data_IF_538156073767
#
_entry.id   IF_538156073767
#
_cell.length_a   1.000
_cell.length_b   1.000
_cell.length_c   1.000
_cell.angle_alpha   90.00
_cell.angle_beta   90.00
_cell.angle_gamma   90.00
#
_symmetry.space_group_name_H-M   'P 1'
#
loop_
_entity.id
_entity.type
_entity.pdbx_description
1 polymer ?
#
# COMPACT_ATOMS: atom_id res chain seq x y z
N UNK A 1 -3.64 14.61 16.44
CA UNK A 1 -2.56 14.36 15.27
C UNK A 1 -1.57 13.54 15.43
N UNK A 2 -0.87 12.01 15.37
CA UNK A 2 0.17 11.20 15.64
C UNK A 2 1.38 12.19 14.29
N UNK A 3 2.36 11.85 15.21
CA UNK A 3 3.11 12.58 13.43
C UNK A 3 3.27 11.37 13.36
N UNK A 4 3.50 11.33 11.89
CA UNK A 4 3.97 10.00 10.55
C UNK A 4 5.25 9.81 10.94
N UNK A 5 5.61 8.59 11.04
CA UNK A 5 7.17 7.99 10.76
C UNK A 5 7.39 8.00 9.41
N UNK A 6 8.72 8.62 9.62
CA UNK A 6 9.24 8.43 8.14
C UNK A 6 9.60 7.10 7.27
N UNK A 7 9.42 5.86 7.99
CA UNK A 7 8.72 4.74 7.26
C UNK A 7 7.65 4.66 6.65
N UNK A 8 6.49 5.26 7.19
CA UNK A 8 5.16 5.53 6.76
C UNK A 8 4.69 6.46 5.61
N UNK A 9 5.49 7.37 5.69
CA UNK A 9 5.41 8.70 4.37
C UNK A 9 5.99 7.73 3.05
N UNK A 10 7.11 7.16 2.95
CA UNK A 10 7.59 6.70 2.26
C UNK A 10 7.44 5.46 2.06
N UNK A 11 6.49 4.71 2.38
CA UNK A 11 5.55 3.43 2.49
C UNK A 11 4.42 3.89 1.51
N UNK A 12 3.68 4.87 2.23
CA UNK A 12 2.55 5.06 1.50
C UNK A 12 2.79 6.12 0.39
N UNK A 13 4.04 6.62 -0.14
CA UNK A 13 4.24 7.24 -1.16
C UNK A 13 4.40 6.19 -2.38
N UNK A 14 5.27 5.12 -1.78
CA UNK A 14 5.54 3.80 -3.01
C UNK A 14 4.13 3.33 -3.49
N UNK A 15 3.48 3.41 -2.38
CA UNK A 15 2.59 2.73 -2.60
C UNK A 15 1.20 3.22 -3.49
N UNK A 16 1.13 4.59 -3.40
CA UNK A 16 0.83 5.63 -4.30
C UNK A 16 1.30 5.43 -5.72
N UNK A 17 2.40 5.43 -6.21
CA UNK A 17 2.92 5.38 -7.45
C UNK A 17 2.94 4.26 -7.56
N UNK A 18 2.67 3.30 -6.87
CA UNK A 18 2.97 1.80 -7.93
C UNK A 18 1.35 1.05 -8.18
N UNK A 19 0.37 2.56 -7.63
CA UNK A 19 -1.36 2.16 -8.07
C UNK A 19 -1.27 3.05 -9.28
N UNK A 20 -0.49 4.49 -9.30
CA UNK A 20 -0.34 5.08 -10.20
C UNK A 20 0.15 4.53 -11.48
N UNK A 21 1.07 3.80 -11.41
CA UNK A 21 1.74 3.03 -12.28
C UNK A 21 1.31 1.61 -13.11
N UNK A 22 0.35 1.27 -12.20
CA UNK A 22 -0.20 0.11 -12.70
C UNK A 22 -1.66 0.05 -13.47
N UNK A 23 -2.16 1.79 -13.18
CA UNK A 23 -3.37 1.80 -13.61
C UNK A 23 -2.88 2.90 -15.18
N UNK A 24 -1.89 3.08 -15.38
CA UNK A 24 -1.22 4.48 -16.46
C UNK A 24 -1.27 4.11 -17.95
N UNK A 25 -2.02 2.87 -18.22
CA UNK A 25 -2.40 2.30 -19.37
C UNK A 25 -3.59 1.91 -19.72
N UNK A 26 -4.38 3.47 -20.11
CA UNK A 26 -5.61 4.22 -20.11
C UNK A 26 -6.34 3.21 -21.22
N UNK A 27 -6.32 2.66 -22.33
CA UNK A 27 -6.21 1.64 -23.34
C UNK A 27 -6.54 0.18 -22.34
N UNK A 28 -5.83 -0.18 -21.28
CA UNK A 28 -6.40 -1.22 -20.95
C UNK A 28 -7.61 -1.31 -19.64
N UNK A 29 -7.61 0.08 -19.15
CA UNK A 29 -8.74 0.58 -18.19
C UNK A 29 -9.76 1.34 -18.96
N UNK A 30 -9.61 1.41 -19.94
CA UNK A 30 -10.76 2.40 -20.56
C UNK A 30 -11.38 3.82 -19.95
N UNK A 31 -10.19 4.37 -19.73
CA UNK A 31 -10.50 5.58 -18.93
C UNK A 31 -10.34 6.98 -19.62
N UNK A 32 -11.21 7.97 -19.24
CA UNK A 32 -11.51 8.25 -20.64
C UNK A 32 -9.94 9.66 -20.69
N UNK A 33 -9.59 10.47 -21.50
CA UNK A 33 -8.66 11.05 -21.78
C UNK A 33 -8.44 11.84 -20.50
N UNK A 34 -9.20 12.88 -20.03
CA UNK A 34 -9.15 14.04 -18.81
C UNK A 34 -9.30 13.39 -17.48
N UNK A 35 -9.33 11.93 -17.34
CA UNK A 35 -9.22 11.03 -15.82
C UNK A 35 -7.98 9.82 -15.84
N UNK A 36 -7.53 9.89 -14.22
CA UNK A 36 -6.32 9.50 -14.16
C UNK A 36 -6.97 9.10 -13.09
N UNK A 37 -6.61 7.29 -12.78
CA UNK A 37 -7.07 6.64 -11.37
C UNK A 37 -5.47 6.61 -10.78
N UNK A 38 -5.62 7.13 -9.65
CA UNK A 38 -4.80 6.99 -8.53
C UNK A 38 -5.07 6.45 -6.92
N UNK A 39 -4.12 6.57 -6.12
CA UNK A 39 -4.14 6.07 -4.50
C UNK A 39 -4.21 6.95 -3.89
N UNK A 40 -4.91 6.92 -2.68
CA UNK A 40 -4.71 7.59 -1.20
C UNK A 40 -4.87 6.70 -0.52
N UNK A 41 -3.57 5.75 -0.45
CA UNK A 41 -3.24 4.65 0.30
C UNK A 41 -3.16 5.20 1.94
N UNK A 42 -3.97 3.87 2.95
CA UNK A 42 -4.01 4.20 3.91
C UNK A 42 -3.09 3.38 5.06
N UNK A 43 -2.13 3.79 5.96
CA UNK A 43 -1.36 2.90 6.44
C UNK A 43 -2.41 1.68 7.65
N UNK A 44 -1.66 0.21 8.11
CA UNK A 44 -2.74 -0.63 8.62
C UNK A 44 -1.89 -0.96 9.26
N UNK A 45 -0.79 -1.31 8.71
CA UNK A 45 0.23 -2.32 9.57
C UNK A 45 1.64 -2.58 9.05
N UNK A 46 2.60 -2.96 9.93
CA UNK A 46 3.73 -3.68 9.60
C UNK A 46 4.45 -4.66 10.35
N UNK A 47 5.33 -5.28 9.20
CA UNK A 47 6.20 -6.47 10.37
C UNK A 47 7.60 -6.06 9.91
N UNK A 48 8.19 -6.10 11.24
CA UNK A 48 9.72 -5.89 10.98
C UNK A 48 10.61 -7.14 10.76
N UNK A 49 11.16 -7.23 9.51
CA UNK A 49 11.46 -8.83 9.65
C UNK A 49 13.45 -8.17 9.81
N UNK A 50 13.34 -8.95 10.78
CA UNK A 50 14.71 -9.24 11.65
C UNK A 50 15.43 -10.47 11.33
N UNK A 51 16.82 -10.52 10.94
CA UNK A 51 17.93 -11.50 10.52
C UNK A 51 19.63 -11.18 10.87
N UNK A 52 19.89 -12.35 11.06
CA UNK A 52 21.36 -12.02 11.31
C UNK A 52 21.25 -12.35 9.89
N UNK A 53 22.81 -11.84 9.21
CA UNK A 53 23.43 -12.67 7.69
C UNK A 53 23.85 -13.75 7.90
N UNK A 54 23.63 -14.76 7.22
CA UNK A 54 24.73 -15.90 7.10
C UNK A 54 23.88 -17.30 8.62
N UNK A 55 22.84 -16.82 9.25
CA UNK A 55 21.83 -18.35 10.08
C UNK A 55 20.98 -18.88 9.45
N UNK A 56 21.35 -19.90 9.91
CA UNK A 56 20.01 -21.05 8.21
C UNK A 56 19.05 -21.18 9.75
N UNK A 57 17.80 -20.09 8.99
CA UNK A 57 16.67 -20.24 9.80
C UNK A 57 15.89 -21.42 10.15
N UNK A 58 16.29 -21.93 11.05
CA UNK A 58 15.28 -23.27 11.79
C UNK A 58 14.09 -22.42 12.42
N UNK A 59 12.94 -22.40 11.26
CA UNK A 59 11.91 -21.78 11.55
C UNK A 59 10.88 -22.45 12.19
N UNK A 60 10.26 -22.51 13.17
CA UNK A 60 8.84 -23.59 13.59
C UNK A 60 7.91 -22.99 12.74
N UNK A 61 7.37 -23.68 11.99
CA UNK A 61 6.49 -23.63 11.42
C UNK A 61 4.99 -23.17 12.20
N UNK A 62 4.46 -21.83 12.14
CA UNK A 62 3.33 -21.11 13.09
C UNK A 62 2.07 -20.84 11.80
N UNK A 63 1.47 -21.68 12.07
CA UNK A 63 0.45 -21.80 11.16
C UNK A 63 -1.17 -20.65 12.57
N UNK A 64 -0.86 -19.78 11.47
CA UNK A 64 -2.01 -18.54 12.17
C UNK A 64 -3.40 -18.07 10.92
N UNK A 65 -4.12 -17.94 11.15
CA UNK A 65 -5.26 -17.63 10.42
C UNK A 65 -5.61 -16.35 10.28
N UNK A 66 -5.45 -15.61 9.39
CA UNK A 66 -5.47 -14.21 8.92
C UNK A 66 -6.38 -13.64 8.04
N UNK A 67 -7.37 -12.75 8.25
CA UNK A 67 -8.37 -12.69 7.37
C UNK A 67 -7.86 -11.07 6.53
N UNK A 68 -7.43 -11.48 4.89
CA UNK A 68 -7.05 -10.03 4.40
C UNK A 68 -8.13 -9.03 3.77
N UNK A 69 -9.50 -9.44 4.36
CA UNK A 69 -10.48 -8.42 3.94
C UNK A 69 -10.83 -7.93 5.13
N UNK A 70 -10.60 -8.12 6.81
CA UNK A 70 -10.54 -7.24 7.79
C UNK A 70 -9.21 -6.80 8.20
N UNK A 71 -8.91 -5.23 8.61
CA UNK A 71 -8.11 -4.56 9.00
C UNK A 71 -7.58 -5.05 10.30
N UNK A 72 -8.61 -5.46 11.48
CA UNK A 72 -8.39 -5.56 12.61
C UNK A 72 -7.23 -7.25 13.10
N UNK A 73 -7.90 -7.84 11.93
CA UNK A 73 -7.00 -9.21 11.64
C UNK A 73 -5.65 -8.92 10.87
N UNK A 74 -5.67 -8.05 10.25
CA UNK A 74 -3.82 -7.62 9.98
C UNK A 74 -3.32 -6.88 10.57
N UNK A 75 -3.95 -6.08 11.82
CA UNK A 75 -3.41 -5.79 12.55
C UNK A 75 -2.83 -6.59 13.60
N UNK A 76 -3.69 -7.69 14.54
CA UNK A 76 -3.26 -8.54 15.57
C UNK A 76 -2.39 -9.57 15.16
N UNK A 77 -2.44 -9.95 13.19
CA UNK A 77 -1.33 -10.67 12.99
C UNK A 77 0.04 -10.06 12.97
N UNK A 78 0.16 -8.75 12.34
CA UNK A 78 1.39 -7.87 12.19
C UNK A 78 1.97 -7.73 13.50
N UNK A 79 1.39 -7.39 14.78
CA UNK A 79 1.80 -7.46 16.29
C UNK A 79 2.55 -8.56 16.80
N UNK A 80 1.38 -9.81 16.72
CA UNK A 80 1.84 -11.08 16.69
C UNK A 80 3.03 -11.54 16.36
N UNK A 81 3.13 -11.36 14.81
CA UNK A 81 4.52 -11.47 14.35
C UNK A 81 5.74 -10.68 14.74
N UNK A 82 5.66 -9.50 14.92
CA UNK A 82 6.43 -8.43 15.77
C UNK A 82 6.98 -9.09 17.53
N UNK A 83 5.87 -9.54 18.13
CA UNK A 83 6.51 -9.79 19.60
C UNK A 83 6.84 -11.37 19.16
N UNK A 84 6.82 -11.96 18.39
CA UNK A 84 7.83 -13.46 18.33
C UNK A 84 8.48 -13.20 17.03
N UNK A 85 9.23 -12.37 16.81
CA UNK A 85 10.49 -12.02 16.14
C UNK A 85 11.48 -12.16 17.15
N UNK A 86 12.93 -12.14 16.45
CA UNK A 86 14.20 -12.51 17.44
C UNK A 86 14.50 -10.46 17.46
N UNK A 87 13.98 -9.89 18.72
CA UNK A 87 14.24 -8.58 19.04
C UNK A 87 15.88 -8.43 19.32
N UNK A 88 16.59 -9.30 19.56
CA UNK A 88 17.86 -9.07 19.81
C UNK A 88 18.95 -9.26 17.97
N UNK A 89 18.13 -9.18 16.75
CA UNK A 89 18.70 -9.36 15.96
C UNK A 89 18.08 -7.77 15.00
N UNK A 90 19.06 -7.25 14.23
CA UNK A 90 18.90 -6.02 13.15
C UNK A 90 17.88 -6.25 12.30
N UNK A 91 16.93 -5.12 12.20
CA UNK A 91 15.84 -5.30 11.45
C UNK A 91 17.01 -4.92 9.69
N UNK A 92 16.13 -5.90 8.96
CA UNK A 92 17.02 -6.02 7.74
C UNK A 92 15.40 -5.66 6.52
N UNK A 93 14.44 -5.62 6.92
CA UNK A 93 13.43 -5.06 6.31
C UNK A 93 12.08 -4.61 6.96
N UNK A 94 11.12 -4.26 6.30
CA UNK A 94 9.49 -4.46 6.35
C UNK A 94 8.89 -4.65 5.66
N UNK A 95 7.72 -5.44 6.04
CA UNK A 95 6.16 -5.76 5.59
C UNK A 95 5.41 -4.68 6.23
N UNK A 96 5.07 -4.00 4.60
CA UNK A 96 3.89 -3.21 5.09
C UNK A 96 2.28 -3.38 3.97
N UNK A 97 1.66 -3.21 5.18
CA UNK A 97 0.53 -3.43 4.80
C UNK A 97 -0.56 -2.22 4.48
N UNK A 98 -1.51 -1.73 3.67
CA UNK A 98 -2.02 -0.89 3.49
C UNK A 98 -3.28 -0.95 3.03
N UNK A 99 -4.37 0.07 3.02
CA UNK A 99 -5.69 0.18 2.00
C UNK A 99 -5.27 0.78 0.92
N UNK A 100 -5.41 0.13 -0.47
CA UNK A 100 -4.89 0.36 -1.40
C UNK A 100 -6.10 2.24 -2.15
N UNK A 101 -7.20 1.89 -1.84
CA UNK A 101 -8.14 3.06 -1.47
C UNK A 101 -7.81 3.91 -3.03
N UNK A 102 -8.78 3.57 -4.24
CA UNK A 102 -8.75 3.92 -5.30
C UNK A 102 -9.50 4.87 -5.82
N UNK A 103 -9.36 6.29 -6.59
CA UNK A 103 -10.17 7.25 -6.91
C UNK A 103 -9.52 7.89 -8.59
N UNK A 104 -10.42 8.94 -8.96
CA UNK A 104 -10.33 9.63 -10.28
C UNK A 104 -10.13 11.18 -9.80
N UNK A 105 -9.03 11.24 -10.98
CA UNK A 105 -8.55 12.71 -10.72
C UNK A 105 -8.38 12.96 -12.08
N UNK A 106 -8.52 14.52 -12.15
CA UNK A 106 -8.03 14.83 -13.28
C UNK A 106 -6.78 14.50 -13.68
N UNK A 107 -6.65 14.18 -15.31
CA UNK A 107 -5.29 13.78 -15.55
C UNK A 107 -4.32 15.17 -15.86
N UNK A 108 -3.11 15.01 -15.02
CA UNK A 108 -2.34 16.19 -14.70
C UNK A 108 -1.55 16.69 -16.28
N UNK A 109 -1.83 15.75 -17.23
CA UNK A 109 -1.54 15.82 -18.83
C UNK A 109 -2.85 16.52 -19.55
N UNK A 110 -3.79 16.61 -18.93
CA UNK A 110 -4.84 17.03 -19.67
C UNK A 110 -5.23 18.55 -19.73
N UNK A 111 -4.88 19.38 -20.47
CA UNK A 111 -4.83 20.83 -20.18
C UNK A 111 -5.57 21.58 -20.10
N UNK A 112 -6.92 20.89 -21.05
CA UNK A 112 -8.59 21.90 -20.81
C UNK A 112 -8.93 21.85 -19.50
N UNK A 113 -9.96 22.26 -19.00
CA UNK A 113 -10.69 22.45 -17.96
C UNK A 113 -11.50 21.39 -18.33
N UNK A 114 -12.09 20.91 -16.72
CA UNK A 114 -13.36 19.64 -16.69
C UNK A 114 -14.22 20.58 -17.34
N UNK A 115 -15.41 19.90 -18.50
CA UNK A 115 -16.77 20.75 -18.16
C UNK A 115 -17.75 20.35 -17.04
N UNK A 116 -18.64 21.03 -16.76
CA UNK A 116 -19.53 20.78 -15.27
C UNK A 116 -19.78 18.95 -15.39
N UNK A 117 -20.20 18.41 -16.41
CA UNK A 117 -20.44 17.38 -16.70
C UNK A 117 -19.25 16.27 -16.44
N UNK A 118 -18.25 16.56 -16.89
CA UNK A 118 -17.12 15.47 -16.37
C UNK A 118 -16.67 15.68 -14.83
N UNK A 119 -16.87 16.75 -13.83
CA UNK A 119 -16.69 17.17 -13.07
C UNK A 119 -17.91 16.19 -12.00
N UNK A 120 -18.90 16.19 -12.33
CA UNK A 120 -20.18 15.85 -11.62
C UNK A 120 -19.85 13.94 -11.84
N UNK A 121 -19.51 13.79 -13.15
CA UNK A 121 -18.85 12.04 -12.90
C UNK A 121 -17.46 11.86 -12.50
N UNK A 122 -16.57 12.47 -12.07
CA UNK A 122 -15.50 12.58 -11.19
C UNK A 122 -15.93 12.41 -9.84
N UNK A 123 -16.81 13.13 -9.33
CA UNK A 123 -17.48 13.03 -8.09
C UNK A 123 -18.46 12.25 -7.61
N UNK A 124 -19.34 11.71 -8.95
CA UNK A 124 -20.14 10.46 -8.87
C UNK A 124 -19.11 9.03 -8.72
N UNK A 125 -17.80 8.80 -9.07
CA UNK A 125 -16.95 7.59 -9.30
C UNK A 125 -16.21 7.53 -7.65
N UNK A 126 -15.98 8.85 -7.78
CA UNK A 126 -15.67 9.11 -6.06
C UNK A 126 -16.28 8.74 -4.99
N UNK A 127 -17.70 8.82 -4.82
CA UNK A 127 -18.86 8.99 -3.83
C UNK A 127 -19.32 7.35 -3.77
N UNK A 128 -18.80 6.64 -5.36
CA UNK A 128 -19.75 4.92 -4.91
C UNK A 128 -18.52 3.94 -4.84
N UNK A 129 -17.39 4.52 -4.55
CA UNK A 129 -16.24 3.63 -4.31
C UNK A 129 -16.00 3.52 -2.86
N UNK A 130 -16.78 1.87 -2.21
CA UNK A 130 -16.31 1.19 -0.95
C UNK A 130 -15.42 0.73 -0.89
N UNK A 131 -14.78 0.28 -2.02
CA UNK A 131 -13.79 -0.83 -2.10
C UNK A 131 -12.56 -0.77 -1.74
N UNK A 132 -12.31 -1.12 -0.26
CA UNK A 132 -10.65 -0.74 0.63
C UNK A 132 -10.31 -2.18 -0.05
N UNK A 133 -9.76 -2.12 -0.51
CA UNK A 133 -8.37 -3.82 -0.97
C UNK A 133 -7.41 -3.23 -0.47
N UNK A 134 -6.76 -4.26 0.75
CA UNK A 134 -5.88 -4.06 1.16
C UNK A 134 -4.50 -4.69 0.09
N UNK A 135 -3.39 -4.56 0.05
CA UNK A 135 -2.00 -4.73 -0.19
C UNK A 135 -0.83 -4.57 0.57
N UNK A 136 -0.01 -4.75 -0.39
CA UNK A 136 1.61 -5.13 0.55
C UNK A 136 2.86 -4.43 0.00
N UNK A 137 3.45 -3.47 0.60
CA UNK A 137 5.00 -3.51 0.06
C UNK A 137 5.98 -3.75 0.92
N UNK A 138 7.07 -4.29 0.17
CA UNK A 138 8.12 -4.66 1.43
C UNK A 138 9.46 -3.66 1.17
N UNK A 139 9.83 -3.47 1.66
CA UNK A 139 11.33 -2.08 2.25
C UNK A 139 12.11 -3.07 2.94
N UNK A 140 13.51 -2.66 2.63
CA UNK A 140 14.75 -2.77 2.92
C UNK A 140 14.93 -1.89 4.35
N UNK A 141 15.77 -2.29 5.08
CA UNK A 141 16.15 -1.45 6.38
C UNK A 141 16.51 0.63 6.15
N UNK A 142 16.73 0.38 4.73
CA UNK A 142 16.96 1.92 4.51
C UNK A 142 15.94 2.56 3.76
N UNK A 143 14.44 1.81 3.83
CA UNK A 143 12.61 2.12 3.42
C UNK A 143 12.78 2.33 1.88
N UNK A 144 13.68 1.57 1.03
CA UNK A 144 13.86 1.49 -0.38
C UNK A 144 13.54 0.23 -0.92
N UNK A 145 11.99 0.49 -1.58
CA UNK A 145 11.35 -0.46 -1.69
C UNK A 145 11.93 -1.92 -2.61
N UNK A 146 11.68 -3.19 -2.26
CA UNK A 146 12.42 -4.35 -2.41
C UNK A 146 11.25 -4.97 -3.86
N UNK A 147 11.82 -4.53 -4.99
CA UNK A 147 10.63 -5.43 -6.12
C UNK A 147 11.04 -7.15 -6.26
N UNK A 148 10.61 -8.31 -6.49
CA UNK A 148 10.77 -9.66 -6.51
C UNK A 148 10.53 -9.70 -8.15
N UNK A 149 12.69 -9.80 -8.64
CA UNK A 149 12.12 -9.79 -10.52
C UNK A 149 11.46 -11.23 -10.69
#
# INVERSE_FOLDING_TARGET
MGIQSTLELKALQYAKEKIEKHYEDKFTYALPLWAMLTGNPTWIASVEVRGAEGVAMTKQRVVFNVSFKDKSSIVYYASYLNDHMNQNQETVGYIIFYDKNIYVKKDPNYTEDLSDYQNLELLQFNSDKSSTDISIIMLNNNYELVEYL
#
